data_IF_764983168594
#
_entry.id   IF_764983168594
#
_cell.length_a   1.000
_cell.length_b   1.000
_cell.length_c   1.000
_cell.angle_alpha   90.00
_cell.angle_beta   90.00
_cell.angle_gamma   90.00
#
_symmetry.space_group_name_H-M   'P 1'
#
loop_
_entity.id
_entity.type
_entity.pdbx_description
1 polymer ?
#
# COMPACT_ATOMS: atom_id res chain seq x y z
N UNK A 1 8.42 6.27 -16.70
CA UNK A 1 7.43 5.37 -15.74
C UNK A 1 6.06 6.13 -16.21
N UNK A 2 4.91 5.58 -16.33
CA UNK A 2 3.44 6.33 -16.30
C UNK A 2 3.30 7.63 -15.49
N UNK A 3 2.87 8.66 -16.35
CA UNK A 3 2.28 9.77 -15.27
C UNK A 3 1.49 9.58 -14.39
N UNK A 4 1.63 9.77 -13.39
CA UNK A 4 0.50 10.48 -12.23
C UNK A 4 -0.68 10.30 -12.66
N UNK A 5 -1.12 11.07 -13.49
CA UNK A 5 -2.36 11.40 -14.44
C UNK A 5 -2.89 9.56 -15.22
N UNK A 6 -2.10 9.26 -15.72
CA UNK A 6 -2.25 7.79 -16.35
C UNK A 6 -2.21 6.67 -15.37
N UNK A 7 -1.83 6.73 -14.03
CA UNK A 7 -1.98 5.56 -13.43
C UNK A 7 -2.84 5.91 -12.47
N UNK A 8 -3.61 7.26 -12.49
CA UNK A 8 -4.35 7.42 -11.74
C UNK A 8 -5.82 6.93 -12.88
N UNK A 9 -5.72 7.04 -13.98
CA UNK A 9 -6.95 7.07 -15.29
C UNK A 9 -7.19 5.45 -14.98
N UNK A 10 -5.85 5.24 -15.09
CA UNK A 10 -5.98 3.34 -14.81
C UNK A 10 -6.65 2.56 -13.72
N UNK A 11 -6.04 3.18 -12.43
CA UNK A 11 -7.26 3.03 -10.94
C UNK A 11 -8.40 3.03 -11.53
N UNK A 12 -8.56 4.03 -11.60
CA UNK A 12 -10.06 4.54 -11.74
C UNK A 12 -11.05 3.36 -12.78
N UNK A 13 -9.99 3.37 -14.17
CA UNK A 13 -11.06 2.25 -15.14
C UNK A 13 -11.15 0.80 -14.27
N UNK A 14 -10.30 0.51 -13.37
CA UNK A 14 -9.98 -0.64 -12.55
C UNK A 14 -11.16 -0.94 -11.32
N UNK A 15 -11.00 0.21 -11.03
CA UNK A 15 -11.47 0.59 -9.34
C UNK A 15 -13.18 0.40 -9.69
N UNK A 16 -13.72 1.14 -11.05
CA UNK A 16 -15.32 1.44 -11.18
C UNK A 16 -15.82 0.07 -11.29
N UNK A 17 -15.66 -1.26 -12.00
CA UNK A 17 -15.83 -2.39 -11.90
C UNK A 17 -16.23 -2.89 -10.45
N UNK A 18 -15.44 -2.82 -9.73
CA UNK A 18 -15.36 -3.50 -8.38
C UNK A 18 -15.79 -2.14 -7.26
N UNK A 19 -15.80 -1.48 -7.24
CA UNK A 19 -15.37 -0.02 -6.49
C UNK A 19 -15.90 0.02 -5.10
N UNK A 20 -16.92 -0.99 -5.48
CA UNK A 20 -17.47 -1.18 -3.35
C UNK A 20 -17.06 -2.47 -2.53
N UNK A 21 -16.34 -3.27 -3.83
CA UNK A 21 -15.29 -3.93 -3.07
C UNK A 21 -14.36 -3.67 -2.26
N UNK A 22 -13.61 -2.84 -3.12
CA UNK A 22 -12.34 -2.56 -3.07
C UNK A 22 -12.43 -0.71 -1.49
N UNK A 23 -13.49 -0.44 -1.27
CA UNK A 23 -14.13 -0.12 -0.42
C UNK A 23 -14.52 -0.50 0.82
N UNK A 24 -14.92 -1.86 0.40
CA UNK A 24 -15.12 -2.86 1.95
C UNK A 24 -13.97 -2.88 2.47
N UNK A 25 -13.13 -3.19 1.42
CA UNK A 25 -11.56 -3.80 1.92
C UNK A 25 -10.91 -3.06 2.65
N UNK A 26 -10.88 -1.69 2.14
CA UNK A 26 -10.05 -0.61 2.62
C UNK A 26 -10.74 0.06 3.78
N UNK A 27 -12.00 0.01 4.22
CA UNK A 27 -12.81 0.06 5.29
C UNK A 27 -12.38 -0.78 6.59
N UNK A 28 -12.57 -2.55 6.43
CA UNK A 28 -11.82 -3.11 6.88
C UNK A 28 -10.27 -3.23 7.72
N UNK A 29 -10.02 -2.75 7.00
CA UNK A 29 -8.12 -2.42 7.46
C UNK A 29 -8.24 -1.06 7.59
N UNK A 30 -8.99 -0.23 7.75
CA UNK A 30 -8.83 1.61 8.54
C UNK A 30 -9.40 0.97 9.71
N UNK A 31 -10.99 0.43 9.71
CA UNK A 31 -11.96 0.41 11.10
C UNK A 31 -11.40 -0.76 12.15
N UNK A 32 -10.64 -2.08 11.79
CA UNK A 32 -10.36 -3.16 12.53
C UNK A 32 -8.87 -2.51 13.47
N UNK A 33 -7.91 -1.78 13.18
CA UNK A 33 -7.21 -1.00 14.03
C UNK A 33 -7.89 -0.48 14.83
N UNK A 34 -8.42 0.81 14.68
CA UNK A 34 -9.04 1.88 15.44
C UNK A 34 -10.53 1.22 16.29
N UNK A 35 -11.14 0.17 16.27
CA UNK A 35 -11.85 -0.24 16.93
C UNK A 35 -11.39 -1.39 17.91
N UNK A 36 -10.02 -1.23 17.89
CA UNK A 36 -9.29 -2.27 19.10
C UNK A 36 -9.36 -1.74 20.45
N UNK A 37 -10.13 -2.04 21.10
CA UNK A 37 -9.91 -1.65 22.94
C UNK A 37 -8.06 -1.44 23.30
N UNK A 38 -7.01 -2.13 22.32
CA UNK A 38 -5.73 -1.78 23.30
C UNK A 38 -5.28 -1.68 21.70
N UNK A 39 -4.24 -0.08 21.73
CA UNK A 39 -3.94 0.17 20.57
C UNK A 39 -2.84 -0.63 20.02
N UNK A 40 -1.94 -1.72 20.77
CA UNK A 40 -0.58 -2.67 20.64
C UNK A 40 -1.51 -3.37 19.76
N UNK A 41 -2.55 -4.00 20.54
CA UNK A 41 -3.38 -4.93 19.07
C UNK A 41 -4.00 -4.45 18.04
N UNK A 42 -4.15 -3.22 18.25
CA UNK A 42 -4.80 -2.58 16.59
C UNK A 42 -3.42 -2.34 15.85
N UNK A 43 -2.20 -2.05 16.16
CA UNK A 43 -0.91 -2.09 15.39
C UNK A 43 -0.74 -3.39 15.30
N UNK A 44 -0.62 -4.69 16.15
CA UNK A 44 0.01 -5.91 15.34
C UNK A 44 -0.95 -6.21 14.30
N UNK A 45 -2.13 -6.06 14.49
CA UNK A 45 -3.07 -6.36 12.82
C UNK A 45 -2.62 -6.20 11.85
N UNK A 46 -2.72 -4.63 11.82
CA UNK A 46 -2.37 -3.58 11.37
C UNK A 46 -1.12 -4.08 9.45
N UNK A 47 -0.13 -4.71 10.36
CA UNK A 47 0.51 -5.50 9.16
C UNK A 47 0.18 -6.35 8.36
N UNK A 48 -0.09 -7.75 8.76
CA UNK A 48 -1.13 -8.42 8.31
C UNK A 48 -2.11 -7.96 7.41
N UNK A 49 -2.85 -7.09 7.35
CA UNK A 49 -4.04 -6.99 6.89
C UNK A 49 -4.01 -5.66 5.78
N UNK A 50 -2.34 -5.04 6.18
CA UNK A 50 -1.81 -4.22 4.61
C UNK A 50 -1.42 -5.30 3.57
N UNK A 51 -1.00 -6.19 4.11
CA UNK A 51 -0.33 -7.19 3.20
C UNK A 51 -1.56 -7.89 2.60
N UNK A 52 -2.54 -7.90 3.63
CA UNK A 52 -4.08 -8.67 3.01
C UNK A 52 -4.19 -7.77 1.80
N UNK A 53 -4.45 -6.38 2.03
CA UNK A 53 -5.22 -5.62 0.98
C UNK A 53 -4.07 -5.39 -0.14
N UNK A 54 -2.79 -5.80 0.01
CA UNK A 54 -2.13 -5.74 -1.07
C UNK A 54 -2.31 -7.22 -2.02
N UNK A 55 -2.13 -8.52 -1.26
CA UNK A 55 -2.94 -9.20 -2.32
C UNK A 55 -4.03 -9.21 -2.99
N UNK A 56 -5.03 -8.31 -2.32
CA UNK A 56 -6.37 -8.31 -3.21
C UNK A 56 -6.32 -7.43 -4.37
N UNK A 57 -5.16 -6.05 -3.92
CA UNK A 57 -5.24 -5.36 -4.82
C UNK A 57 -4.41 -5.81 -6.46
N UNK A 58 -3.43 -6.93 -6.17
CA UNK A 58 -2.63 -7.44 -7.25
C UNK A 58 -3.83 -8.22 -7.96
N UNK A 59 -4.11 -9.09 -6.82
CA UNK A 59 -5.30 -10.22 -7.73
C UNK A 59 -6.54 -9.38 -8.12
N UNK A 60 -7.20 -8.28 -7.81
CA UNK A 60 -7.86 -7.27 -9.00
C UNK A 60 -7.33 -6.81 -9.86
N UNK A 61 -5.81 -6.41 -10.12
CA UNK A 61 -5.30 -5.17 -10.74
C UNK A 61 -4.72 -6.31 -11.98
N UNK A 62 -4.16 -7.95 -11.91
CA UNK A 62 -3.26 -8.21 -12.89
C UNK A 62 -4.49 -9.31 -13.34
N UNK A 63 -5.87 -10.05 -12.77
CA UNK A 63 -6.26 -11.11 -13.15
C UNK A 63 -7.59 -9.98 -13.23
N UNK A 64 -7.53 -8.84 -13.20
CA UNK A 64 -9.05 -7.95 -13.46
C UNK A 64 -10.08 -8.37 -13.10
N UNK A 65 -10.41 -8.95 -12.06
CA UNK A 65 -11.31 -9.85 -11.26
C UNK A 65 -12.56 -8.23 -10.61
N UNK A 66 -13.66 -8.59 -10.48
CA UNK A 66 -14.69 -8.40 -9.87
C UNK A 66 -14.72 -7.57 -8.69
N UNK A 67 -13.37 -8.43 -8.09
CA UNK A 67 -13.09 -7.83 -6.27
C UNK A 67 -13.23 -8.85 -5.32
N UNK A 68 -14.48 -9.77 -5.93
CA UNK A 68 -15.69 -10.53 -5.26
C UNK A 68 -14.58 -11.47 -4.49
N UNK A 69 -13.28 -11.75 -4.32
CA UNK A 69 -12.41 -12.74 -3.32
C UNK A 69 -11.67 -11.82 -2.14
N UNK A 70 -12.86 -11.73 -1.24
CA UNK A 70 -12.53 -10.64 0.21
C UNK A 70 -12.05 -11.72 0.91
N UNK A 71 -11.76 -13.51 0.84
CA UNK A 71 -10.69 -14.32 1.58
C UNK A 71 -9.12 -14.22 1.45
N UNK A 72 -8.63 -12.93 0.29
CA UNK A 72 -7.51 -12.61 -0.39
C UNK A 72 -7.21 -11.76 1.00
N UNK A 73 -7.83 -11.13 1.60
CA UNK A 73 -7.45 -10.57 2.89
C UNK A 73 -6.97 -11.15 4.11
N UNK A 74 -7.48 -12.15 4.09
CA UNK A 74 -7.18 -13.31 5.30
C UNK A 74 -5.76 -14.02 5.19
N UNK A 75 -5.75 -14.04 3.62
CA UNK A 75 -4.45 -14.96 3.20
C UNK A 75 -3.01 -13.87 4.18
N UNK A 76 -3.08 -12.93 4.02
CA UNK A 76 -2.09 -11.65 4.90
C UNK A 76 -1.71 -12.69 6.55
N UNK A 77 -3.10 -12.81 6.88
CA UNK A 77 -3.02 -13.64 8.62
C UNK A 77 -2.43 -15.09 8.05
N UNK A 78 -2.73 -15.77 6.77
CA UNK A 78 -2.47 -16.88 7.07
C UNK A 78 -0.96 -17.44 6.93
N UNK A 79 -0.52 -16.47 5.82
CA UNK A 79 0.46 -17.26 5.33
C UNK A 79 2.20 -16.04 5.51
N UNK A 80 1.60 -14.90 5.90
CA UNK A 80 2.43 -14.32 6.60
C UNK A 80 2.36 -13.16 7.83
N UNK A 81 1.67 -13.91 8.91
CA UNK A 81 1.18 -12.84 10.06
C UNK A 81 2.57 -12.55 10.57
N UNK A 82 3.69 -12.94 11.02
CA UNK A 82 4.67 -12.97 11.59
C UNK A 82 5.55 -12.04 11.13
N UNK A 83 5.87 -12.18 9.74
CA UNK A 83 6.99 -11.31 8.47
C UNK A 83 6.46 -10.07 8.66
N UNK A 84 4.81 -9.99 8.28
CA UNK A 84 4.04 -8.53 8.08
C UNK A 84 4.31 -7.73 9.18
N UNK A 85 3.67 -8.33 10.58
CA UNK A 85 4.19 -7.94 11.67
C UNK A 85 5.42 -7.36 12.21
N UNK A 86 6.09 -7.98 11.78
CA UNK A 86 7.85 -7.68 12.28
C UNK A 86 7.77 -6.49 11.25
N UNK A 87 7.92 -6.74 10.08
CA UNK A 87 8.22 -5.85 8.74
C UNK A 87 7.36 -4.25 9.24
N UNK A 88 5.96 -4.56 9.55
CA UNK A 88 5.36 -3.17 9.69
C UNK A 88 6.04 -2.23 11.29
N UNK A 89 5.91 -3.20 12.05
CA UNK A 89 6.59 -2.53 13.28
C UNK A 89 7.93 -1.97 13.08
N UNK A 90 8.86 -2.50 12.12
CA UNK A 90 10.43 -2.12 11.93
C UNK A 90 10.32 -0.52 10.82
N UNK A 91 9.28 -1.03 9.98
CA UNK A 91 8.70 -0.16 9.35
C UNK A 91 8.55 1.64 10.35
N UNK A 92 7.85 1.06 11.00
CA UNK A 92 6.75 2.43 12.15
C UNK A 92 7.83 2.68 12.93
N UNK A 93 9.06 1.83 13.42
CA UNK A 93 10.09 2.50 14.07
C UNK A 93 11.22 3.54 13.33
N UNK A 94 11.29 2.70 12.37
CA UNK A 94 12.34 3.46 11.54
C UNK A 94 12.12 5.05 11.02
N UNK A 95 10.59 5.01 10.81
CA UNK A 95 9.96 5.82 10.16
C UNK A 95 9.91 6.88 11.45
N UNK A 96 9.51 6.53 12.51
CA UNK A 96 9.44 7.58 13.69
C UNK A 96 10.96 8.08 14.07
N UNK A 97 11.65 7.15 13.99
CA UNK A 97 13.14 7.37 14.56
C UNK A 97 13.61 8.36 13.26
N UNK A 98 13.75 8.31 12.27
CA UNK A 98 13.68 9.47 10.94
C UNK A 98 13.08 10.78 11.35
N UNK A 99 11.53 10.52 11.42
CA UNK A 99 10.86 11.69 11.92
C UNK A 99 11.33 12.38 12.92
N UNK A 100 11.67 11.88 13.98
CA UNK A 100 12.42 12.50 14.86
C UNK A 100 13.74 13.70 14.77
N UNK A 101 14.46 13.03 13.97
CA UNK A 101 15.48 14.22 13.59
C UNK A 101 15.20 14.96 12.69
N UNK A 102 14.41 14.33 11.83
CA UNK A 102 13.99 15.72 10.87
C UNK A 102 12.35 15.16 10.49
N UNK A 103 11.52 15.59 9.75
CA UNK A 103 10.20 15.69 9.56
C UNK A 103 10.43 15.17 7.96
N UNK A 104 11.58 16.15 6.88
CA UNK A 104 11.56 15.64 5.34
C UNK A 104 12.19 14.03 5.48
N UNK A 105 13.17 13.63 6.40
CA UNK A 105 13.68 12.71 6.40
C UNK A 105 12.80 11.70 6.32
N UNK A 106 11.94 11.75 7.35
CA UNK A 106 10.80 10.78 8.11
C UNK A 106 9.47 10.40 6.63
N UNK A 107 9.81 11.70 5.82
CA UNK A 107 8.79 11.36 4.49
C UNK A 107 9.24 10.71 3.61
N UNK A 108 10.48 10.96 3.52
CA UNK A 108 11.25 10.66 2.05
C UNK A 108 11.98 8.62 2.59
N UNK A 109 11.89 8.13 3.48
CA UNK A 109 11.79 6.80 4.13
C UNK A 109 10.15 6.75 4.19
N UNK A 110 9.22 6.78 4.69
CA UNK A 110 7.89 6.26 4.70
C UNK A 110 7.65 5.73 2.55
N UNK A 111 8.19 7.15 2.33
CA UNK A 111 7.88 6.42 0.84
C UNK A 111 8.98 5.46 0.09
N UNK A 112 10.05 4.83 0.84
CA UNK A 112 10.95 4.19 0.28
C UNK A 112 10.19 2.88 0.96
N UNK A 113 9.79 3.04 1.98
CA UNK A 113 9.14 1.72 2.38
C UNK A 113 7.43 1.11 2.29
N UNK A 114 7.17 1.88 1.44
CA UNK A 114 5.82 2.38 0.88
C UNK A 114 5.54 0.76 -0.23
N UNK A 115 6.48 0.34 -0.51
CA UNK A 115 6.52 -1.27 -1.23
C UNK A 115 6.48 -2.00 -0.52
N UNK A 116 6.71 -2.18 0.88
CA UNK A 116 7.29 -3.19 1.83
C UNK A 116 5.77 -4.63 1.48
N UNK A 117 4.48 -3.99 2.21
CA UNK A 117 3.37 -5.06 2.32
C UNK A 117 3.10 -5.61 0.65
N UNK A 118 3.50 -5.15 -0.29
CA UNK A 118 3.55 -5.60 -1.74
C UNK A 118 4.12 -6.39 -2.11
N UNK A 119 5.75 -6.03 -1.94
CA UNK A 119 6.63 -7.38 -1.92
C UNK A 119 6.37 -8.51 -1.01
N UNK A 120 5.78 -8.55 0.49
CA UNK A 120 5.27 -9.52 1.53
C UNK A 120 4.27 -10.44 0.39
N UNK A 121 3.40 -9.88 0.30
CA UNK A 121 2.19 -10.65 -0.49
C UNK A 121 2.35 -11.30 -1.75
N UNK A 122 3.57 -11.00 -2.50
CA UNK A 122 4.48 -12.04 -3.57
C UNK A 122 5.22 -12.90 -3.23
N UNK A 123 5.98 -12.53 -1.72
CA UNK A 123 6.54 -13.72 -1.01
C UNK A 123 6.53 -13.28 0.21
N UNK A 124 5.50 -14.14 0.43
CA UNK A 124 4.77 -14.59 1.85
C UNK A 124 6.14 -14.96 2.89
N UNK A 125 7.20 -15.71 2.55
CA UNK A 125 8.42 -16.42 3.09
C UNK A 125 9.60 -15.35 3.44
N UNK A 126 9.13 -14.57 2.66
CA UNK A 126 10.76 -13.16 2.80
C UNK A 126 10.75 -12.74 4.33
N UNK A 127 11.71 -12.82 4.57
CA UNK A 127 12.17 -11.94 5.74
C UNK A 127 11.91 -10.90 5.71
N UNK A 128 11.59 -10.62 6.88
CA UNK A 128 10.67 -9.22 7.27
C UNK A 128 11.46 -7.54 7.03
N UNK A 129 12.81 -7.74 7.34
CA UNK A 129 14.32 -6.80 7.14
C UNK A 129 14.22 -7.06 5.10
N UNK A 130 14.40 -8.31 5.20
CA UNK A 130 14.81 -7.93 3.45
C UNK A 130 13.24 -7.68 2.88
N UNK A 131 12.59 -7.52 3.10
CA UNK A 131 11.12 -6.79 2.35
C UNK A 131 11.34 -5.44 2.08
N UNK A 132 11.81 -4.80 3.76
CA UNK A 132 11.97 -3.76 3.72
C UNK A 132 13.00 -2.93 2.62
N UNK A 133 14.25 -3.71 2.52
CA UNK A 133 15.23 -3.30 1.87
C UNK A 133 14.84 -3.19 0.42
N UNK A 134 14.39 -4.57 -0.15
CA UNK A 134 13.66 -4.71 -1.65
C UNK A 134 12.80 -3.85 -1.38
N UNK A 135 12.10 -3.27 -0.50
CA UNK A 135 10.96 -2.03 -0.81
C UNK A 135 12.25 -0.40 -1.18
N UNK A 136 13.08 -0.55 -0.23
CA UNK A 136 14.16 0.55 -0.61
C UNK A 136 14.83 0.30 -2.22
N UNK A 137 14.86 -0.81 -2.60
CA UNK A 137 16.16 -0.95 -3.57
C UNK A 137 15.45 -0.58 -4.81
N UNK A 138 13.65 -1.09 -4.91
CA UNK A 138 13.16 -0.77 -5.60
C UNK A 138 11.89 0.63 -6.08
N UNK A 139 12.35 1.76 -5.23
CA UNK A 139 12.17 2.38 -4.65
C UNK A 139 13.35 3.98 -4.89
N UNK A 140 14.40 3.57 -5.14
CA UNK A 140 15.16 3.98 -5.76
C UNK A 140 15.51 4.64 -6.74
N UNK A 141 15.52 6.59 -7.26
CA UNK A 141 14.69 6.87 -8.36
C UNK A 141 13.78 7.14 -7.93
N UNK A 142 12.37 6.16 -7.76
CA UNK A 142 11.35 6.22 -7.91
C UNK A 142 10.24 6.88 -6.56
N UNK A 143 10.65 7.39 -5.67
CA UNK A 143 10.49 8.07 -3.93
C UNK A 143 9.67 9.46 -4.96
N UNK A 144 10.34 10.28 -5.59
CA UNK A 144 9.35 11.65 -6.49
C UNK A 144 8.34 11.28 -7.21
N UNK A 145 8.33 10.18 -7.88
CA UNK A 145 7.35 9.45 -8.71
C UNK A 145 6.01 9.44 -7.90
N UNK A 146 6.37 8.11 -6.49
CA UNK A 146 5.11 8.37 -5.68
C UNK A 146 5.07 9.47 -4.83
N UNK A 147 5.56 10.39 -4.79
CA UNK A 147 5.21 11.59 -3.91
C UNK A 147 4.17 12.52 -4.95
N UNK A 148 4.49 12.55 -6.22
CA UNK A 148 3.96 13.27 -7.30
C UNK A 148 2.92 12.60 -7.65
N UNK A 149 2.55 11.33 -7.31
CA UNK A 149 1.22 10.73 -6.88
C UNK A 149 0.07 10.87 -6.02
N UNK A 150 0.71 11.11 -4.88
CA UNK A 150 -0.06 11.40 -3.77
C UNK A 150 -0.28 13.17 -4.23
N UNK A 151 0.91 14.15 -4.21
CA UNK A 151 0.25 15.21 -4.50
C UNK A 151 -0.65 15.22 -5.74
N UNK A 152 -0.96 14.59 -6.87
CA UNK A 152 -2.08 14.32 -7.84
C UNK A 152 -3.16 14.62 -7.19
N UNK A 153 -3.28 14.17 -6.16
CA UNK A 153 -4.82 13.80 -5.18
C UNK A 153 -4.67 15.13 -4.27
N UNK A 154 -3.91 15.70 -3.93
CA UNK A 154 -3.96 16.81 -2.74
C UNK A 154 -5.34 17.70 -2.97
N UNK A 155 -6.19 18.05 -4.10
CA UNK A 155 -6.85 18.37 -4.15
C UNK A 155 -8.53 17.98 -3.80
N UNK A 156 -8.12 16.66 -3.64
CA UNK A 156 -9.16 15.85 -3.60
C UNK A 156 -9.50 15.71 -1.64
N UNK A 157 -7.93 15.72 -1.16
CA UNK A 157 -7.97 15.67 -0.01
C UNK A 157 -8.51 16.62 0.85
N UNK A 158 -7.89 18.04 -0.29
CA UNK A 158 -8.81 19.29 0.55
C UNK A 158 -9.92 19.60 0.47
N UNK A 159 -10.49 18.57 -0.91
CA UNK A 159 -11.99 18.41 -1.16
C UNK A 159 -12.89 17.37 0.54
N UNK A 160 -12.08 16.36 0.40
CA UNK A 160 -12.49 15.57 1.54
C UNK A 160 -12.35 15.92 3.07
N UNK A 161 -11.89 17.20 3.28
CA UNK A 161 -11.64 17.82 4.57
C UNK A 161 -12.92 18.59 4.87
N UNK A 162 -13.22 19.22 3.60
CA UNK A 162 -14.45 20.19 4.07
C UNK A 162 -15.75 19.51 4.13
N UNK A 163 -15.75 18.05 3.86
CA UNK A 163 -16.62 16.97 3.99
C UNK A 163 -16.92 16.68 5.35
N UNK A 164 -15.73 16.77 6.39
CA UNK A 164 -15.73 16.50 7.88
C UNK A 164 -15.08 14.90 7.88
N UNK A 165 -14.02 14.95 6.75
CA UNK A 165 -13.32 13.42 6.26
C UNK A 165 -14.18 12.52 5.78
N UNK A 166 -15.60 12.55 5.77
CA UNK A 166 -16.64 11.88 4.73
C UNK A 166 -16.24 11.02 3.29
N UNK A 167 -15.26 12.25 2.28
CA UNK A 167 -14.90 12.47 1.17
C UNK A 167 -13.78 11.46 1.42
N UNK A 168 -12.89 10.97 2.24
CA UNK A 168 -11.29 10.24 2.74
C UNK A 168 -12.42 8.70 2.66
N UNK A 169 -13.12 8.51 2.82
CA UNK A 169 -13.82 7.27 2.72
C UNK A 169 -13.96 6.47 1.10
N UNK A 170 -14.44 6.85 0.63
CA UNK A 170 -14.57 7.29 -0.74
C UNK A 170 -13.10 7.66 -1.92
N UNK A 171 -12.40 8.32 -1.27
CA UNK A 171 -10.92 8.68 -2.28
C UNK A 171 -10.14 7.38 -1.72
N UNK A 172 -10.04 6.84 -0.66
CA UNK A 172 -9.00 5.92 -0.11
C UNK A 172 -8.71 4.85 -1.07
N UNK A 173 -10.15 4.00 -1.68
CA UNK A 173 -9.83 3.06 -2.23
C UNK A 173 -9.44 3.52 -3.67
N UNK A 174 -9.49 4.66 -4.21
CA UNK A 174 -9.21 5.11 -5.40
C UNK A 174 -7.36 4.90 -5.28
N UNK A 175 -6.84 5.96 -4.24
CA UNK A 175 -5.71 6.22 -4.00
C UNK A 175 -4.90 5.03 -3.48
N UNK A 176 -5.53 3.55 -3.13
CA UNK A 176 -5.16 2.51 -2.89
C UNK A 176 -4.49 1.70 -4.22
N UNK A 177 -5.76 2.08 -5.08
CA UNK A 177 -5.56 0.95 -6.37
C UNK A 177 -4.57 1.95 -7.33
N UNK A 178 -3.97 3.24 -6.52
CA UNK A 178 -3.24 3.71 -7.80
C UNK A 178 -1.74 3.50 -7.29
N UNK A 179 -1.69 3.57 -5.91
CA UNK A 179 -0.85 2.76 -5.12
C UNK A 179 -0.36 1.51 -5.98
N UNK A 180 -1.24 0.65 -5.64
CA UNK A 180 -1.07 -0.80 -6.46
C UNK A 180 -0.61 -0.45 -7.79
N UNK A 181 -0.86 -0.33 -8.23
CA UNK A 181 -0.46 0.27 -9.94
C UNK A 181 0.38 0.65 -10.02
N UNK A 182 0.81 1.22 -9.07
CA UNK A 182 2.53 1.79 -9.34
C UNK A 182 3.51 0.58 -8.91
N UNK A 183 3.06 0.13 -7.83
CA UNK A 183 4.04 -1.29 -7.50
C UNK A 183 4.03 -1.88 -8.70
N UNK A 184 3.31 -2.24 -9.57
CA UNK A 184 2.51 -2.89 -10.51
C UNK A 184 3.86 -3.04 -11.71
N UNK A 185 4.04 -1.43 -11.81
CA UNK A 185 4.40 -0.90 -12.79
C UNK A 185 6.31 -1.33 -12.96
N UNK A 186 6.28 -1.30 -11.06
CA UNK A 186 7.99 -1.02 -10.68
C UNK A 186 8.04 -2.40 -10.80
N UNK A 187 7.53 -3.66 -10.48
CA UNK A 187 7.60 -5.07 -10.26
C UNK A 187 8.05 -5.54 -11.76
N UNK A 188 6.95 -4.50 -12.84
CA UNK A 188 7.46 -5.25 -14.04
C UNK A 188 8.86 -5.06 -15.23
N UNK A 189 9.14 -3.87 -13.96
CA UNK A 189 10.31 -3.00 -14.50
C UNK A 189 11.90 -4.34 -13.90
N UNK A 190 11.33 -4.45 -12.84
CA UNK A 190 12.54 -5.02 -12.29
C UNK A 190 12.82 -6.46 -12.47
N UNK A 191 11.61 -7.33 -13.10
CA UNK A 191 11.79 -8.53 -13.95
C UNK A 191 12.40 -8.30 -15.17
N UNK A 192 11.96 -7.42 -15.83
CA UNK A 192 12.80 -6.94 -17.02
C UNK A 192 14.23 -6.97 -16.89
N UNK A 193 14.57 -6.15 -16.17
CA UNK A 193 15.93 -6.26 -15.79
C UNK A 193 17.20 -7.08 -15.72
N UNK A 194 16.35 -8.21 -14.66
CA UNK A 194 16.62 -9.28 -14.28
C UNK A 194 17.17 -10.06 -15.24
N UNK A 195 15.98 -10.27 -16.46
CA UNK A 195 16.11 -10.99 -17.29
C UNK A 195 17.54 -11.23 -18.80
N UNK A 196 17.96 -9.58 -18.60
CA UNK A 196 18.97 -9.20 -19.24
C UNK A 196 20.50 -9.16 -18.46
N UNK A 197 20.79 -9.41 -17.55
CA UNK A 197 21.73 -10.08 -16.70
C UNK A 197 22.14 -11.22 -16.53
#
# INVERSE_FOLDING_TARGET
>A
MKSSRELRHQAWEQLRKSYWMVLVVTLIVAALPAASSIAVIGFLLLGPLLVGQAIYLIDMIDNNTDGKKLELIIEGFKKSFVNSMIASLLVGIFTFLWSLLFIIPGIIKSLAYAMTPYIIAEDPTIDAMKAIDQSQEMMKGHKMELFILHLSFIGWYILAMFTFGIGMIFLLPYVKTAEANFYIELRGRKSIIAEFE
#
